data_IF_368392713039
#
_entry.id   IF_368392713039
#
_cell.length_a   1.000
_cell.length_b   1.000
_cell.length_c   1.000
_cell.angle_alpha   90.00
_cell.angle_beta   90.00
_cell.angle_gamma   90.00
#
_symmetry.space_group_name_H-M   'P 1'
#
loop_
_entity.id
_entity.type
_entity.pdbx_description
1 polymer ?
#
# COMPACT_ATOMS: atom_id res chain seq x y z
N UNK A 1 -25.08 -50.45 -10.01
CA UNK A 1 -23.33 -50.87 -9.88
C UNK A 1 -22.30 -50.43 -8.79
N UNK A 2 -21.76 -51.10 -8.83
CA UNK A 2 -20.87 -50.98 -7.20
C UNK A 2 -19.81 -49.86 -7.78
N UNK A 3 -19.52 -48.93 -6.65
CA UNK A 3 -18.71 -47.76 -6.59
C UNK A 3 -16.95 -48.60 -6.98
N UNK A 4 -17.22 -49.35 -6.50
CA UNK A 4 -15.73 -50.11 -6.28
C UNK A 4 -15.57 -50.55 -8.05
N UNK A 5 -16.34 -50.56 -8.63
CA UNK A 5 -15.85 -50.72 -10.01
C UNK A 5 -15.47 -49.53 -10.94
N UNK A 6 -15.86 -48.25 -10.58
CA UNK A 6 -15.65 -46.95 -10.85
C UNK A 6 -14.23 -46.73 -10.29
N UNK A 7 -13.91 -46.85 -9.05
CA UNK A 7 -12.60 -46.70 -8.41
C UNK A 7 -11.64 -47.10 -9.87
N UNK A 8 -11.40 -49.07 -9.94
CA UNK A 8 -10.84 -49.91 -10.61
C UNK A 8 -10.68 -49.08 -12.09
N UNK A 9 -11.27 -48.46 -12.63
CA UNK A 9 -11.88 -47.75 -14.08
C UNK A 9 -10.60 -46.77 -13.56
N UNK A 10 -10.37 -46.07 -13.20
CA UNK A 10 -9.86 -44.55 -12.75
C UNK A 10 -8.36 -45.20 -12.59
N UNK A 11 -8.19 -45.99 -11.13
CA UNK A 11 -6.85 -46.17 -11.34
C UNK A 11 -6.14 -47.14 -12.15
N UNK A 12 -7.00 -47.95 -13.34
CA UNK A 12 -6.41 -48.72 -14.55
C UNK A 12 -6.28 -47.77 -15.38
N UNK A 13 -6.92 -46.70 -15.96
CA UNK A 13 -6.38 -45.75 -16.47
C UNK A 13 -5.21 -44.91 -16.41
N UNK A 14 -4.73 -44.56 -14.90
CA UNK A 14 -3.15 -43.89 -14.82
C UNK A 14 -2.49 -44.95 -14.94
N UNK A 15 -3.21 -45.83 -14.39
CA UNK A 15 -1.45 -47.38 -14.76
C UNK A 15 -1.21 -47.31 -16.19
N UNK A 16 -2.10 -47.00 -17.22
CA UNK A 16 -1.87 -47.52 -18.49
C UNK A 16 -1.59 -46.84 -19.84
N UNK A 17 -2.05 -45.35 -19.40
CA UNK A 17 -2.54 -44.54 -20.13
C UNK A 17 -1.93 -42.83 -19.49
N UNK A 18 -1.17 -42.77 -18.22
CA UNK A 18 -1.02 -41.41 -17.82
C UNK A 18 -0.23 -41.02 -16.80
N UNK A 19 0.41 -42.34 -16.88
CA UNK A 19 1.53 -42.33 -15.92
C UNK A 19 2.45 -41.65 -15.52
N UNK A 20 3.10 -40.68 -16.85
CA UNK A 20 4.12 -39.70 -16.30
C UNK A 20 3.58 -38.58 -16.24
N UNK A 21 2.24 -38.05 -16.60
CA UNK A 21 1.72 -37.19 -15.98
C UNK A 21 0.99 -36.83 -14.84
N UNK A 22 0.23 -37.84 -13.92
CA UNK A 22 0.10 -38.23 -12.92
C UNK A 22 1.00 -37.99 -12.42
N UNK A 23 2.13 -38.68 -12.28
CA UNK A 23 3.34 -38.35 -11.32
C UNK A 23 3.81 -37.41 -10.84
N UNK A 24 4.22 -36.75 -12.47
CA UNK A 24 4.85 -35.27 -12.14
C UNK A 24 3.78 -34.32 -11.86
N UNK A 25 2.23 -34.19 -11.96
CA UNK A 25 1.69 -33.74 -11.06
C UNK A 25 1.64 -33.66 -9.26
N UNK A 26 1.36 -34.91 -9.28
CA UNK A 26 2.00 -35.34 -7.60
C UNK A 26 3.33 -34.61 -6.98
N UNK A 27 4.61 -34.95 -7.80
CA UNK A 27 5.60 -33.99 -7.48
C UNK A 27 5.52 -32.78 -7.64
N UNK A 28 4.72 -32.06 -8.49
CA UNK A 28 4.58 -30.42 -8.66
C UNK A 28 3.60 -30.22 -7.30
N UNK A 29 2.71 -30.75 -7.04
CA UNK A 29 1.90 -30.51 -5.78
C UNK A 29 2.79 -30.49 -4.36
N UNK A 30 3.53 -31.33 -4.45
CA UNK A 30 4.37 -31.77 -3.31
C UNK A 30 5.47 -30.46 -3.02
N UNK A 31 5.86 -30.25 -4.32
CA UNK A 31 6.99 -29.24 -4.22
C UNK A 31 6.38 -28.03 -3.78
N UNK A 32 5.18 -27.49 -4.10
CA UNK A 32 4.23 -26.14 -3.80
C UNK A 32 4.30 -26.49 -2.09
N UNK A 33 3.88 -27.59 -1.99
CA UNK A 33 3.53 -28.02 -0.07
C UNK A 33 4.49 -27.93 0.73
N UNK A 34 5.77 -28.06 0.16
CA UNK A 34 6.94 -28.24 0.87
C UNK A 34 7.45 -26.68 0.85
N UNK A 35 7.21 -25.73 -0.39
CA UNK A 35 7.57 -24.24 -0.27
C UNK A 35 6.94 -23.56 0.49
N UNK A 36 5.06 -24.07 0.76
CA UNK A 36 4.17 -23.90 2.06
C UNK A 36 4.60 -23.15 3.06
N UNK A 37 5.21 -24.81 3.50
CA UNK A 37 6.07 -25.23 5.20
C UNK A 37 6.84 -24.32 5.17
N UNK A 38 7.84 -23.92 4.11
CA UNK A 38 9.18 -23.58 4.61
C UNK A 38 9.06 -22.12 4.69
N UNK A 39 7.75 -21.68 3.81
CA UNK A 39 7.88 -20.04 3.87
C UNK A 39 6.93 -19.60 4.94
N UNK A 40 5.66 -20.65 5.69
CA UNK A 40 5.54 -20.88 6.71
C UNK A 40 6.47 -20.72 8.18
N UNK A 41 7.80 -21.12 7.97
CA UNK A 41 8.88 -21.15 8.93
C UNK A 41 9.61 -20.10 9.34
N UNK A 42 9.62 -19.46 7.88
CA UNK A 42 10.64 -18.38 7.81
C UNK A 42 10.23 -17.05 7.80
N UNK A 43 8.63 -16.86 7.60
CA UNK A 43 7.57 -15.19 7.48
C UNK A 43 6.87 -15.16 8.18
N UNK A 44 7.41 -13.79 9.24
CA UNK A 44 6.12 -13.33 10.12
C UNK A 44 6.09 -13.55 11.38
N UNK A 45 7.32 -14.35 11.90
CA UNK A 45 7.44 -14.54 13.08
C UNK A 45 8.41 -13.81 14.07
N UNK A 46 7.69 -13.14 15.30
CA UNK A 46 8.93 -12.07 16.38
C UNK A 46 8.50 -10.83 16.54
N UNK A 47 7.59 -10.47 15.72
CA UNK A 47 7.19 -8.75 15.63
C UNK A 47 6.74 -8.88 16.90
N UNK A 48 7.23 -7.89 17.39
CA UNK A 48 6.01 -7.00 18.65
C UNK A 48 5.38 -6.34 17.84
N UNK A 49 3.93 -5.57 18.91
CA UNK A 49 3.11 -5.15 18.41
C UNK A 49 3.42 -3.46 17.67
N UNK A 50 2.96 -3.15 16.75
CA UNK A 50 3.22 -2.19 15.75
C UNK A 50 2.93 -1.00 16.72
N UNK A 51 4.04 0.12 16.66
CA UNK A 51 3.62 1.09 17.66
C UNK A 51 2.32 2.12 17.19
N UNK A 52 1.73 2.51 18.04
CA UNK A 52 0.47 3.83 18.41
C UNK A 52 0.71 4.88 17.52
N UNK A 53 0.17 4.88 16.41
CA UNK A 53 0.19 6.48 15.85
C UNK A 53 -0.98 7.10 16.23
N UNK A 54 -1.51 7.14 16.80
CA UNK A 54 -3.14 7.99 17.04
C UNK A 54 -2.51 8.72 17.32
N UNK A 55 -3.03 10.53 17.18
CA UNK A 55 -2.57 11.63 17.64
C UNK A 55 -2.59 12.83 16.26
N UNK A 56 -2.47 13.87 16.85
CA UNK A 56 -2.24 15.10 16.02
C UNK A 56 -1.13 15.67 15.25
N UNK A 57 -1.06 15.39 14.23
CA UNK A 57 0.05 16.02 13.25
C UNK A 57 0.39 16.96 12.43
N UNK A 58 1.16 17.66 12.42
CA UNK A 58 0.90 19.25 11.82
C UNK A 58 0.75 20.64 12.59
N UNK A 59 0.66 20.17 13.94
CA UNK A 59 -0.11 20.89 15.13
C UNK A 59 0.94 22.40 14.44
N UNK A 60 1.81 23.00 14.09
CA UNK A 60 2.55 23.99 13.60
C UNK A 60 1.99 24.95 12.51
N UNK A 61 0.64 24.33 11.65
CA UNK A 61 -0.37 24.67 10.80
C UNK A 61 -1.57 25.13 11.64
N UNK A 62 -1.97 24.99 13.06
CA UNK A 62 -3.06 25.50 13.56
C UNK A 62 -3.19 27.21 13.47
N UNK A 63 -1.90 28.06 13.82
CA UNK A 63 -1.66 29.07 13.62
C UNK A 63 -2.03 29.55 12.28
N UNK A 64 -2.25 28.81 11.23
CA UNK A 64 -2.26 28.92 9.86
C UNK A 64 -3.72 29.14 9.74
N UNK A 65 -4.21 27.79 10.17
CA UNK A 65 -6.14 27.88 10.16
C UNK A 65 -6.59 29.14 10.92
N UNK A 66 -6.30 29.00 11.99
CA UNK A 66 -6.95 30.30 12.18
C UNK A 66 -6.55 31.91 12.04
N UNK A 67 -6.05 32.09 11.06
CA UNK A 67 -5.69 33.26 10.46
C UNK A 67 -5.90 33.24 8.87
N UNK A 68 -7.02 32.24 8.70
CA UNK A 68 -7.17 32.15 7.27
C UNK A 68 -8.57 32.58 7.35
N UNK A 69 -9.54 32.24 5.92
CA UNK A 69 -10.57 32.37 5.79
C UNK A 69 -11.81 31.57 6.10
N UNK A 70 -11.60 30.07 7.22
CA UNK A 70 -12.85 29.41 7.78
C UNK A 70 -11.58 29.28 9.24
N UNK A 71 -11.38 30.32 10.16
CA UNK A 71 -10.69 30.20 11.45
C UNK A 71 -11.37 28.91 12.61
N UNK A 72 -12.43 28.42 12.06
CA UNK A 72 -13.20 27.45 13.11
C UNK A 72 -13.17 26.19 12.22
N UNK A 73 -12.32 26.06 11.18
CA UNK A 73 -11.90 24.67 10.67
C UNK A 73 -10.89 23.94 11.64
N UNK A 74 -11.60 22.76 12.40
CA UNK A 74 -11.07 21.79 13.24
C UNK A 74 -9.85 20.97 12.28
N UNK A 75 -9.36 20.36 12.77
CA UNK A 75 -8.29 19.88 12.15
C UNK A 75 -9.09 18.60 10.99
N UNK A 76 -8.15 18.12 9.89
CA UNK A 76 -8.92 17.35 9.30
C UNK A 76 -8.65 15.62 9.76
N UNK A 77 -9.45 15.22 9.54
CA UNK A 77 -9.63 13.69 9.95
C UNK A 77 -9.32 12.33 9.27
N UNK A 78 -8.03 12.12 9.49
CA UNK A 78 -7.74 10.34 8.53
C UNK A 78 -7.64 9.55 9.68
N UNK A 79 -8.41 8.52 9.09
CA UNK A 79 -8.75 7.03 9.78
C UNK A 79 -8.29 6.15 8.79
N UNK A 80 -7.32 4.95 9.58
CA UNK A 80 -6.86 4.12 8.94
C UNK A 80 -7.01 2.65 9.33
N UNK A 81 -7.70 2.25 8.08
CA UNK A 81 -7.85 0.67 8.27
C UNK A 81 -7.10 -0.30 7.53
N UNK A 82 -7.66 -1.27 8.27
CA UNK A 82 -6.65 -3.08 7.99
C UNK A 82 -5.76 -3.93 8.47
N UNK A 83 -4.84 -4.45 7.73
CA UNK A 83 -4.31 -5.42 8.42
C UNK A 83 -2.72 -4.95 9.12
N UNK A 84 -2.08 -5.81 9.74
CA UNK A 84 -0.35 -5.63 9.71
C UNK A 84 0.43 -4.33 9.06
N UNK A 85 -0.28 -4.68 7.66
CA UNK A 85 0.65 -3.28 7.20
C UNK A 85 0.34 -2.15 7.00
N UNK A 86 -1.78 -1.90 7.31
CA UNK A 86 -1.83 -0.90 7.67
C UNK A 86 -1.34 -0.26 9.14
N UNK A 87 -1.75 -1.25 10.06
CA UNK A 87 -1.05 -1.23 11.45
C UNK A 87 0.31 -0.50 11.49
N UNK A 88 1.13 -0.80 10.58
CA UNK A 88 2.59 -0.46 10.64
C UNK A 88 3.58 -1.30 11.47
N UNK A 89 3.38 -2.32 11.15
CA UNK A 89 3.91 -3.89 11.70
C UNK A 89 5.64 -3.74 11.16
N UNK A 90 7.03 -4.12 11.48
CA UNK A 90 7.68 -4.40 11.31
C UNK A 90 8.79 -3.13 11.81
N UNK A 91 8.37 -1.58 12.07
CA UNK A 91 8.66 -0.48 12.00
C UNK A 91 8.97 -0.09 14.04
N UNK A 92 9.87 0.50 14.30
CA UNK A 92 10.23 1.02 16.04
C UNK A 92 9.46 1.97 16.47
N UNK A 93 9.35 2.76 15.54
CA UNK A 93 8.63 4.07 15.72
C UNK A 93 7.28 4.73 15.26
N UNK A 94 6.15 5.23 15.68
CA UNK A 94 4.96 5.81 15.62
C UNK A 94 4.86 6.65 14.07
N UNK A 95 5.96 7.54 14.31
CA UNK A 95 6.50 8.41 12.87
C UNK A 95 6.97 7.40 11.42
N UNK A 96 6.90 6.25 11.55
CA UNK A 96 7.40 5.16 10.43
C UNK A 96 6.33 4.19 10.21
N UNK A 97 5.24 4.70 10.78
CA UNK A 97 4.76 3.86 10.41
C UNK A 97 4.01 4.96 9.20
N UNK A 98 2.50 3.67 8.05
CA UNK A 98 2.26 4.43 7.13
C UNK A 98 1.11 5.34 7.06
N UNK A 99 0.36 5.36 8.49
CA UNK A 99 -0.51 5.84 8.85
C UNK A 99 -0.09 7.59 9.25
N UNK A 100 0.95 7.48 10.24
CA UNK A 100 1.69 8.74 10.22
C UNK A 100 2.21 9.39 9.84
N UNK A 101 2.55 8.45 8.37
CA UNK A 101 3.83 9.24 7.01
C UNK A 101 2.17 10.11 6.54
N UNK A 102 1.38 9.70 6.33
CA UNK A 102 0.19 9.90 5.46
C UNK A 102 -0.45 11.29 6.09
N UNK A 103 -0.58 10.75 7.29
CA UNK A 103 -1.32 12.06 8.11
C UNK A 103 -0.34 13.29 8.10
N UNK A 104 1.14 13.16 8.07
CA UNK A 104 1.98 13.63 7.99
C UNK A 104 2.15 14.82 6.93
N UNK A 105 2.40 14.13 5.55
CA UNK A 105 2.43 14.54 4.19
C UNK A 105 0.90 14.76 4.39
N UNK A 106 -0.30 14.45 4.62
CA UNK A 106 -1.32 15.47 4.03
C UNK A 106 -1.57 16.61 4.84
N UNK A 107 -0.83 16.55 6.31
CA UNK A 107 -0.77 17.90 7.03
C UNK A 107 -0.15 19.20 6.30
N UNK A 108 1.15 18.66 5.74
CA UNK A 108 2.03 19.37 4.99
C UNK A 108 1.08 20.05 3.71
N UNK A 109 0.53 19.48 2.42
CA UNK A 109 0.19 19.83 1.73
C UNK A 109 -1.31 20.49 1.98
N UNK A 110 -2.18 20.43 2.89
CA UNK A 110 -3.29 20.90 3.49
C UNK A 110 -3.01 22.16 4.05
N UNK A 111 -1.95 22.50 4.81
CA UNK A 111 -1.48 23.50 5.28
C UNK A 111 -2.85 23.70 6.51
N UNK A 112 -2.73 22.25 6.69
CA UNK A 112 -3.96 22.22 7.80
C UNK A 112 -3.83 20.89 9.25
N UNK A 113 -4.10 20.94 10.10
CA UNK A 113 -3.82 19.96 11.60
C UNK A 113 -4.24 18.68 10.95
N UNK A 114 -3.46 17.42 11.11
CA UNK A 114 -4.50 16.54 10.70
C UNK A 114 -4.42 15.45 12.31
N UNK A 115 -5.28 15.25 12.24
CA UNK A 115 -5.61 14.24 13.74
C UNK A 115 -6.25 12.47 13.15
N UNK A 116 -4.91 11.87 13.26
CA UNK A 116 -5.01 10.27 12.90
C UNK A 116 -5.49 9.29 14.07
N UNK A 117 -6.52 9.00 13.50
CA UNK A 117 -6.81 7.60 13.67
C UNK A 117 -6.67 6.43 13.07
N UNK A 118 -5.67 5.39 13.66
CA UNK A 118 -5.52 3.97 13.19
C UNK A 118 -5.98 2.92 14.19
N UNK A 119 -6.89 2.06 13.18
CA UNK A 119 -7.88 0.82 13.85
C UNK A 119 -7.60 -0.67 13.11
N UNK A 120 -6.29 -0.37 12.36
CA UNK A 120 -6.08 -1.56 11.59
C UNK A 120 -5.34 -2.03 12.71
N UNK A 121 -5.97 -3.73 12.29
CA UNK A 121 -5.60 -4.87 13.64
C UNK A 121 -4.23 -5.69 13.20
N UNK A 122 -3.20 -6.27 12.95
CA UNK A 122 -2.20 -7.20 12.70
C UNK A 122 -2.79 -8.52 12.49
N UNK A 123 -2.95 -8.88 11.34
CA UNK A 123 -3.63 -10.45 11.14
C UNK A 123 -4.91 -10.26 10.53
N UNK A 124 -5.63 -9.16 10.61
CA UNK A 124 -7.08 -8.72 10.44
C UNK A 124 -6.78 -9.56 8.85
N UNK A 125 -8.06 -9.96 8.22
CA UNK A 125 -8.74 -10.24 7.02
C UNK A 125 -9.83 -9.19 6.82
N UNK A 126 -10.69 -9.20 5.56
CA UNK A 126 -11.72 -8.49 5.07
C UNK A 126 -12.43 -8.38 5.93
N UNK A 127 -12.97 -9.72 6.61
CA UNK A 127 -14.74 -9.61 7.28
C UNK A 127 -14.07 -9.05 8.65
N UNK A 128 -13.25 -8.76 9.15
CA UNK A 128 -12.74 -7.46 10.02
C UNK A 128 -13.22 -6.17 9.92
N UNK A 129 -13.16 -5.45 8.82
CA UNK A 129 -13.64 -4.46 8.38
C UNK A 129 -14.65 -4.00 8.75
N UNK A 130 -15.81 -4.77 8.98
CA UNK A 130 -17.19 -3.77 9.29
C UNK A 130 -16.49 -3.49 11.14
N UNK A 131 -15.81 -4.31 11.96
CA UNK A 131 -15.96 -3.73 13.46
C UNK A 131 -15.16 -2.70 13.19
N UNK A 132 -13.40 -2.83 12.32
CA UNK A 132 -13.20 -1.27 12.28
C UNK A 132 -13.92 -0.02 11.44
N UNK A 133 -14.46 0.16 11.20
CA UNK A 133 -15.37 0.59 10.47
C UNK A 133 -16.19 1.18 11.26
N UNK A 134 -16.90 0.22 12.43
CA UNK A 134 -17.50 1.34 13.40
C UNK A 134 -16.43 1.91 14.58
N UNK A 135 -15.02 1.22 14.90
CA UNK A 135 -14.66 1.82 15.82
C UNK A 135 -14.53 3.45 15.36
N UNK A 136 -14.22 3.66 13.95
CA UNK A 136 -14.25 5.07 13.40
C UNK A 136 -15.70 5.80 13.53
N UNK A 137 -16.82 5.01 12.79
CA UNK A 137 -18.27 5.52 13.07
C UNK A 137 -18.91 5.96 14.25
N UNK A 138 -18.65 4.91 15.10
CA UNK A 138 -19.84 4.30 16.19
C UNK A 138 -18.92 5.46 17.26
N UNK A 139 -17.82 6.53 17.15
CA UNK A 139 -17.18 6.91 18.50
C UNK A 139 -18.07 8.21 18.41
N UNK A 140 -17.63 9.49 19.28
CA UNK A 140 -18.10 10.61 19.99
C UNK A 140 -17.39 11.77 18.94
N UNK A 141 -16.27 11.33 18.05
CA UNK A 141 -15.97 12.22 17.21
C UNK A 141 -16.76 11.87 16.02
N UNK A 142 -17.16 13.00 15.23
CA UNK A 142 -17.72 13.31 13.84
C UNK A 142 -16.98 12.23 12.71
N UNK A 143 -17.63 11.39 11.79
CA UNK A 143 -16.67 10.95 11.06
C UNK A 143 -15.61 11.71 10.02
N UNK A 144 -14.73 10.31 10.22
CA UNK A 144 -12.88 10.91 9.18
C UNK A 144 -13.74 11.64 7.70
N UNK A 145 -12.58 12.91 7.50
CA UNK A 145 -13.32 13.37 6.14
C UNK A 145 -12.55 12.12 5.02
N UNK A 146 -11.67 11.57 5.28
CA UNK A 146 -11.28 10.67 4.62
C UNK A 146 -9.94 9.58 5.04
N UNK A 147 -10.58 8.26 4.85
CA UNK A 147 -10.16 6.80 5.15
C UNK A 147 -9.37 6.46 4.08
N UNK A 148 -8.58 5.94 4.62
CA UNK A 148 -7.66 4.62 3.83
C UNK A 148 -7.66 3.35 3.89
N UNK A 149 -7.66 1.89 3.46
CA UNK A 149 -7.63 0.87 3.76
C UNK A 149 -6.23 0.16 3.24
N UNK A 150 -5.78 -0.47 4.03
CA UNK A 150 -4.51 -1.53 3.36
C UNK A 150 -4.78 -2.83 3.83
N UNK A 151 -5.77 -3.74 2.64
CA UNK A 151 -6.16 -5.26 2.86
C UNK A 151 -6.18 -6.21 2.54
N UNK A 152 -5.90 -7.29 2.75
CA UNK A 152 -5.92 -8.71 1.18
C UNK A 152 -4.44 -9.46 1.65
N UNK A 153 -3.39 -8.96 1.90
CA UNK A 153 -2.18 -10.27 2.01
C UNK A 153 -3.16 -11.46 2.99
N UNK A 154 -3.54 -11.07 4.07
CA UNK A 154 -4.04 -12.20 4.94
C UNK A 154 -5.32 -13.14 4.11
N UNK A 155 -6.08 -12.55 3.82
CA UNK A 155 -7.42 -13.01 2.61
C UNK A 155 -6.59 -13.81 1.94
N UNK A 156 -5.30 -13.75 1.18
CA UNK A 156 -4.53 -14.66 0.25
C UNK A 156 -3.98 -16.03 0.99
N UNK A 157 -3.17 -15.42 2.05
CA UNK A 157 -2.47 -16.60 2.79
C UNK A 157 -3.44 -17.30 3.61
N UNK A 158 -4.55 -16.79 3.95
CA UNK A 158 -5.33 -17.61 4.87
C UNK A 158 -6.94 -18.21 3.96
N UNK A 159 -6.49 -17.75 2.48
CA UNK A 159 -7.43 -18.58 1.80
C UNK A 159 -8.69 -18.41 1.69
N UNK A 160 -9.31 -16.61 2.05
CA UNK A 160 -10.48 -15.85 2.24
C UNK A 160 -10.73 -16.41 0.35
N UNK A 161 -12.29 -16.99 0.07
CA UNK A 161 -12.75 -16.32 -1.04
C UNK A 161 -12.52 -15.36 -2.05
N UNK A 162 -11.61 -14.72 -3.21
CA UNK A 162 -11.69 -13.46 -3.26
C UNK A 162 -13.21 -12.77 -3.57
N UNK A 163 -14.46 -13.64 -3.39
CA UNK A 163 -15.55 -12.90 -4.07
C UNK A 163 -16.40 -12.32 -2.47
N UNK A 164 -15.81 -13.07 -1.54
CA UNK A 164 -16.11 -12.79 -0.17
C UNK A 164 -15.48 -11.95 0.35
N UNK A 165 -13.89 -11.70 0.30
CA UNK A 165 -12.95 -10.53 0.59
C UNK A 165 -13.34 -9.12 -0.36
N UNK A 166 -13.93 -9.45 -1.11
CA UNK A 166 -14.46 -8.16 -2.11
C UNK A 166 -15.50 -7.38 -1.22
N UNK A 167 -16.57 -8.32 -1.35
CA UNK A 167 -18.00 -8.02 -0.04
C UNK A 167 -18.01 -7.25 1.18
N UNK A 168 -16.98 -7.77 1.76
CA UNK A 168 -16.54 -7.54 3.04
C UNK A 168 -15.77 -6.02 3.17
N UNK A 169 -14.55 -5.98 1.97
CA UNK A 169 -14.44 -4.50 1.37
C UNK A 169 -15.37 -3.48 0.86
N UNK A 170 -15.88 -3.97 -0.14
CA UNK A 170 -17.01 -2.83 -0.57
C UNK A 170 -18.18 -2.70 0.40
N UNK A 171 -18.56 -3.74 1.57
CA UNK A 171 -19.51 -2.98 2.59
C UNK A 171 -18.60 -2.34 3.63
N UNK A 172 -17.91 -2.39 3.68
CA UNK A 172 -16.80 -1.06 4.53
C UNK A 172 -16.69 -0.05 4.24
N UNK A 173 -16.25 -0.06 2.62
CA UNK A 173 -16.19 1.16 1.85
C UNK A 173 -17.68 2.30 1.50
N UNK A 174 -18.81 1.37 1.37
CA UNK A 174 -19.94 1.57 1.13
C UNK A 174 -20.14 2.39 2.75
N UNK A 175 -20.34 1.82 4.02
CA UNK A 175 -20.53 2.63 4.97
C UNK A 175 -19.68 3.81 5.28
N UNK A 176 -18.36 3.86 5.11
CA UNK A 176 -17.29 5.07 5.20
C UNK A 176 -18.05 6.28 4.30
N UNK A 177 -18.62 5.72 2.76
CA UNK A 177 -18.68 6.87 2.20
C UNK A 177 -20.38 7.29 2.33
N UNK A 178 -21.08 6.32 3.15
CA UNK A 178 -21.87 6.78 3.35
C UNK A 178 -21.94 7.77 4.41
N UNK A 179 -21.46 7.75 5.53
CA UNK A 179 -20.76 8.63 6.39
C UNK A 179 -19.82 9.78 6.24
N UNK A 180 -20.30 9.99 4.91
CA UNK A 180 -19.67 11.43 4.40
C UNK A 180 -17.94 11.42 4.11
N UNK A 181 -17.07 10.02 4.56
CA UNK A 181 -15.71 9.86 4.23
C UNK A 181 -15.42 9.84 3.27
N UNK A 182 -14.01 10.47 2.50
CA UNK A 182 -13.57 10.06 1.29
C UNK A 182 -13.04 8.72 1.58
N UNK A 183 -12.78 7.62 0.48
CA UNK A 183 -11.90 6.16 0.58
C UNK A 183 -11.16 6.13 -0.20
N UNK A 184 -9.81 6.11 0.21
CA UNK A 184 -8.66 5.41 -0.98
C UNK A 184 -8.84 4.18 -0.54
N UNK A 185 -8.31 3.02 -1.21
CA UNK A 185 -7.64 1.65 -0.92
C UNK A 185 -6.53 1.37 -1.26
N UNK A 186 -5.51 1.18 -0.47
CA UNK A 186 -4.58 0.09 -1.37
C UNK A 186 -4.54 -1.32 -1.65
N UNK A 187 -4.48 -1.61 -2.53
CA UNK A 187 -4.79 -2.92 -2.69
C UNK A 187 -4.07 -3.85 -2.40
N UNK A 188 -4.66 -5.15 -2.67
CA UNK A 188 -4.08 -6.58 -2.16
C UNK A 188 -2.60 -6.19 -2.94
N UNK A 189 -1.21 -6.21 -2.27
CA UNK A 189 0.19 -6.38 -2.32
C UNK A 189 0.07 -7.63 -3.17
N UNK A 190 1.80 -7.64 -3.98
CA UNK A 190 1.92 -8.51 -4.81
C UNK A 190 3.01 -9.57 -4.14
N UNK A 191 1.89 -10.71 -3.34
CA UNK A 191 2.82 -11.60 -2.61
C UNK A 191 3.75 -12.41 -3.35
N UNK A 192 4.08 -12.23 -4.30
CA UNK A 192 4.57 -12.61 -5.20
C UNK A 192 6.61 -12.14 -4.93
N UNK A 193 6.78 -11.24 -4.31
CA UNK A 193 7.86 -10.48 -4.50
C UNK A 193 8.76 -10.73 -3.33
N UNK A 194 7.71 -11.23 -1.92
CA UNK A 194 8.43 -11.95 -1.02
C UNK A 194 8.86 -12.91 -0.91
N UNK A 195 10.91 -12.44 -0.46
CA UNK A 195 12.16 -13.05 -0.53
C UNK A 195 12.22 -14.55 -0.27
N UNK A 196 11.76 -14.99 0.73
CA UNK A 196 11.16 -16.27 1.48
C UNK A 196 10.41 -17.51 0.40
N UNK A 197 9.41 -16.83 -0.98
CA UNK A 197 8.88 -17.79 -1.16
C UNK A 197 9.53 -17.80 -2.52
N UNK A 198 9.28 -19.36 -2.98
CA UNK A 198 10.17 -19.90 -3.85
C UNK A 198 9.27 -19.99 -5.28
N UNK A 199 9.68 -20.44 -6.37
CA UNK A 199 9.19 -21.31 -7.61
C UNK A 199 8.66 -22.88 -7.46
N UNK A 200 7.83 -23.36 -7.78
CA UNK A 200 6.49 -21.99 -7.78
C UNK A 200 5.43 -21.55 -7.37
N UNK A 201 5.34 -21.49 -5.80
CA UNK A 201 4.83 -21.11 -5.24
C UNK A 201 4.84 -19.00 -5.35
N UNK A 202 5.98 -18.95 -5.94
CA UNK A 202 6.01 -17.45 -6.35
C UNK A 202 5.35 -16.93 -7.24
N UNK A 203 5.09 -17.60 -8.29
CA UNK A 203 3.98 -17.22 -9.68
C UNK A 203 2.77 -17.82 -9.36
N UNK A 204 2.25 -18.28 -8.22
CA UNK A 204 0.87 -18.65 -8.22
C UNK A 204 0.17 -17.52 -7.15
N UNK A 205 1.49 -17.02 -5.59
CA UNK A 205 1.09 -15.70 -4.81
C UNK A 205 0.73 -14.77 -5.57
N UNK A 206 1.57 -14.44 -6.29
CA UNK A 206 1.65 -13.06 -7.41
C UNK A 206 0.17 -13.54 -8.62
N UNK A 207 -0.28 -13.96 -9.03
CA UNK A 207 -1.74 -14.58 -9.66
C UNK A 207 -2.73 -13.99 -9.31
N UNK A 208 -2.68 -15.00 -8.07
CA UNK A 208 -3.53 -14.99 -6.53
C UNK A 208 -3.67 -13.62 -5.99
N UNK A 209 -2.77 -13.10 -5.86
CA UNK A 209 -2.41 -11.64 -5.44
C UNK A 209 -3.27 -10.51 -6.03
N UNK A 210 -2.83 -10.73 -7.18
CA UNK A 210 -3.03 -9.59 -8.58
C UNK A 210 -4.49 -9.59 -9.08
N UNK A 211 -4.84 -10.83 -9.11
CA UNK A 211 -6.37 -11.27 -9.24
C UNK A 211 -7.44 -10.71 -7.98
N UNK A 212 -6.74 -10.87 -6.76
CA UNK A 212 -7.66 -9.94 -6.09
C UNK A 212 -7.86 -8.49 -5.78
N UNK A 213 -6.30 -8.23 -5.76
CA UNK A 213 -6.21 -6.27 -6.13
C UNK A 213 -7.09 -5.95 -7.55
N UNK A 214 -7.44 -6.31 -8.72
CA UNK A 214 -8.15 -6.67 -9.73
C UNK A 214 -9.53 -6.48 -9.26
N UNK A 215 -9.81 -7.53 -8.43
CA UNK A 215 -11.06 -7.48 -8.17
C UNK A 215 -11.62 -6.69 -7.24
N UNK A 216 -11.25 -5.93 -5.81
CA UNK A 216 -10.92 -5.41 -5.21
C UNK A 216 -11.26 -3.48 -5.52
N UNK A 217 -10.53 -3.19 -6.98
CA UNK A 217 -10.58 -2.14 -7.76
C UNK A 217 -11.51 -1.79 -8.64
N UNK A 218 -12.61 -3.21 -8.80
CA UNK A 218 -13.77 -3.11 -9.67
C UNK A 218 -14.00 -2.69 -8.45
N UNK A 219 -14.62 -3.49 -7.03
CA UNK A 219 -15.92 -3.32 -6.26
C UNK A 219 -15.43 -1.87 -5.74
N UNK A 220 -14.72 -1.44 -4.99
CA UNK A 220 -14.34 0.03 -5.07
C UNK A 220 -14.53 1.11 -5.85
N UNK A 221 -14.19 1.01 -7.33
CA UNK A 221 -14.21 1.69 -7.91
C UNK A 221 -16.01 2.23 -8.10
N UNK A 222 -16.84 1.11 -7.88
CA UNK A 222 -18.11 1.00 -8.50
C UNK A 222 -18.93 1.80 -7.40
N UNK A 223 -18.48 2.29 -5.89
CA UNK A 223 -18.88 2.90 -4.80
C UNK A 223 -18.32 4.08 -5.13
N UNK A 224 -17.53 4.68 -5.63
CA UNK A 224 -17.06 6.34 -5.89
C UNK A 224 -15.73 6.37 -5.53
N UNK A 225 -15.31 5.53 -4.88
CA UNK A 225 -13.75 5.26 -4.20
C UNK A 225 -12.51 5.30 -4.95
N UNK A 226 -11.31 5.64 -4.40
CA UNK A 226 -10.47 5.50 -5.23
C UNK A 226 -9.37 4.43 -4.92
N UNK A 227 -9.12 3.79 -5.68
CA UNK A 227 -7.63 2.65 -5.64
C UNK A 227 -6.80 3.07 -5.92
N UNK A 228 -5.38 2.41 -5.22
CA UNK A 228 -3.89 2.58 -5.34
C UNK A 228 -3.39 1.12 -5.33
N UNK A 229 -2.96 0.68 -6.30
CA UNK A 229 -2.47 -0.31 -6.56
C UNK A 229 -1.03 -0.71 -6.07
N UNK A 230 -0.95 -1.25 -4.66
CA UNK A 230 -0.02 -1.31 -3.93
C UNK A 230 0.70 -2.91 -4.78
N UNK A 231 0.78 -3.36 -5.97
CA UNK A 231 1.31 -4.28 -5.93
C UNK A 231 2.99 -3.58 -6.63
N UNK A 232 3.81 -5.12 -6.10
CA UNK A 232 5.19 -4.01 -5.84
C UNK A 232 5.35 -3.51 -5.31
N UNK A 233 4.55 -2.61 -4.41
CA UNK A 233 4.43 -1.65 -3.53
C UNK A 233 5.47 -0.66 -4.26
N UNK A 234 6.32 -0.29 -4.94
CA UNK A 234 6.98 0.70 -6.12
C UNK A 234 7.99 0.25 -6.72
N UNK A 235 7.75 -1.21 -7.69
CA UNK A 235 8.41 -1.66 -8.90
C UNK A 235 9.88 -1.71 -8.62
N UNK A 236 10.93 -1.84 -9.74
CA UNK A 236 12.07 -1.88 -9.29
C UNK A 236 12.97 -1.80 -7.85
N UNK A 237 12.68 -1.28 -6.83
CA UNK A 237 13.46 -0.61 -5.64
C UNK A 237 12.73 -1.76 -4.66
N UNK A 238 11.58 -2.40 -5.02
CA UNK A 238 11.38 -3.68 -3.84
C UNK A 238 12.06 -5.10 -4.47
N UNK A 239 12.01 -5.23 -5.82
CA UNK A 239 12.72 -6.33 -6.03
C UNK A 239 14.33 -5.61 -6.31
N UNK A 240 14.83 -4.65 -6.44
CA UNK A 240 16.50 -4.78 -6.77
C UNK A 240 16.97 -4.47 -5.06
N UNK A 241 15.94 -3.84 -4.38
CA UNK A 241 16.89 -3.83 -2.52
C UNK A 241 15.54 -4.37 -1.50
N UNK A 242 15.24 -5.80 -1.81
CA UNK A 242 14.11 -6.28 -1.17
C UNK A 242 14.82 -6.21 0.62
N UNK A 243 16.56 -6.30 1.16
CA UNK A 243 16.87 -6.26 2.19
C UNK A 243 16.65 -5.07 2.91
N UNK A 244 16.25 -3.73 1.97
CA UNK A 244 16.23 -2.24 2.42
C UNK A 244 14.95 -2.31 2.83
N UNK A 245 13.81 -2.88 1.59
CA UNK A 245 12.21 -2.81 1.74
C UNK A 245 11.28 -3.56 2.70
N UNK A 246 12.35 -4.83 2.65
CA UNK A 246 11.62 -5.28 4.16
C UNK A 246 12.07 -4.83 5.29
N UNK A 247 11.35 -5.68 6.13
CA UNK A 247 11.94 -5.64 7.97
C UNK A 247 12.48 -7.03 8.15
N UNK A 248 12.78 -7.09 9.32
CA UNK A 248 13.50 -8.16 9.35
C UNK A 248 12.91 -9.61 9.16
N UNK A 249 11.70 -9.64 9.42
CA UNK A 249 11.08 -10.75 9.16
C UNK A 249 10.70 -11.12 7.85
N UNK A 250 11.68 -10.53 6.69
CA UNK A 250 11.36 -11.01 5.19
C UNK A 250 10.01 -10.71 4.51
N UNK A 251 9.08 -10.30 5.20
CA UNK A 251 7.65 -9.94 4.75
C UNK A 251 6.89 -8.48 4.79
N UNK A 252 6.97 -7.97 6.11
CA UNK A 252 6.29 -6.85 6.69
C UNK A 252 7.58 -5.32 5.90
N UNK A 253 6.94 -4.52 5.38
CA UNK A 253 7.12 -3.57 5.30
C UNK A 253 8.53 -2.69 6.06
N UNK A 254 9.95 -2.51 5.71
CA UNK A 254 10.82 -1.84 6.22
C UNK A 254 9.84 -0.09 6.51
N UNK A 255 10.55 0.93 7.58
CA UNK A 255 10.75 1.67 7.23
C UNK A 255 10.94 2.98 6.01
N UNK A 256 11.50 2.24 5.46
CA UNK A 256 11.88 2.86 4.14
C UNK A 256 10.62 2.19 3.14
N UNK A 257 10.14 1.00 3.20
CA UNK A 257 9.29 0.55 2.33
C UNK A 257 8.01 1.39 2.73
N UNK A 258 7.40 1.52 4.02
CA UNK A 258 6.53 2.22 4.59
C UNK A 258 6.47 3.89 3.82
N UNK A 259 7.89 4.05 4.23
CA UNK A 259 7.62 5.70 3.20
C UNK A 259 7.33 5.28 1.71
N UNK A 260 7.67 4.52 1.09
CA UNK A 260 7.71 3.98 -0.30
C UNK A 260 6.07 3.72 -0.67
N UNK A 261 5.28 3.11 0.13
CA UNK A 261 3.75 2.76 0.37
C UNK A 261 3.03 3.85 0.63
N UNK A 262 3.63 4.94 1.80
CA UNK A 262 2.58 6.06 1.43
C UNK A 262 3.28 7.61 0.61
N UNK A 263 4.33 7.65 0.24
CA UNK A 263 4.40 8.59 -1.15
C UNK A 263 4.00 7.86 -2.48
N UNK A 264 2.85 6.39 -2.27
CA UNK A 264 2.19 6.00 -3.65
C UNK A 264 1.06 6.69 -3.48
N UNK A 265 0.39 6.72 -1.60
CA UNK A 265 -0.99 6.16 -1.78
C UNK A 265 -0.87 8.13 -1.43
N UNK A 266 -0.29 8.71 -0.93
CA UNK A 266 -0.48 10.45 -0.61
C UNK A 266 -1.15 11.23 -1.42
N UNK A 267 -0.76 11.08 -3.29
CA UNK A 267 -0.97 12.57 -3.96
C UNK A 267 -2.77 12.02 -3.98
N UNK A 268 -3.37 10.59 -4.48
CA UNK A 268 -4.59 10.28 -4.30
C UNK A 268 -5.07 10.46 -3.20
N UNK A 269 -4.77 10.51 -1.63
CA UNK A 269 -5.57 11.21 -0.82
C UNK A 269 -5.62 12.22 -0.95
N UNK A 270 -4.84 13.15 -1.02
CA UNK A 270 -4.57 14.69 -1.27
C UNK A 270 -5.81 14.98 -2.88
N UNK A 271 -5.67 14.70 -3.52
CA UNK A 271 -6.91 14.48 -5.00
C UNK A 271 -8.20 14.07 -4.22
N UNK A 272 -8.36 13.09 -3.59
CA UNK A 272 -9.60 12.43 -2.83
C UNK A 272 -10.75 14.15 -2.11
N UNK A 273 -9.39 15.00 -1.61
CA UNK A 273 -10.03 15.80 -0.56
C UNK A 273 -9.86 17.05 -1.29
N UNK A 274 -9.73 17.28 -2.72
CA UNK A 274 -9.41 18.36 -3.66
C UNK A 274 -8.27 19.40 -3.59
N UNK A 275 -7.52 18.78 -2.20
CA UNK A 275 -6.28 19.84 -2.03
C UNK A 275 -5.55 20.20 -3.69
N UNK A 276 -5.50 19.36 -4.64
CA UNK A 276 -5.00 20.00 -5.52
C UNK A 276 -5.59 20.56 -6.39
N UNK A 277 -4.78 21.50 -7.72
CA UNK A 277 -5.97 21.81 -8.44
C UNK A 277 -5.79 20.35 -9.58
N UNK A 278 -7.04 20.33 -10.05
CA UNK A 278 -7.70 19.10 -11.20
C UNK A 278 -6.91 19.50 -12.22
N UNK A 279 -6.04 19.05 -12.82
CA UNK A 279 -5.64 19.22 -14.42
C UNK A 279 -7.04 18.39 -15.51
N UNK A 280 -7.77 19.53 -15.70
CA UNK A 280 -9.21 18.77 -16.50
C UNK A 280 -8.53 18.03 -17.99
N UNK A 281 -7.30 18.02 -18.00
CA UNK A 281 -6.34 17.28 -19.23
C UNK A 281 -5.75 16.25 -19.06
N UNK A 282 -6.18 14.69 -19.44
CA UNK A 282 -5.13 14.27 -19.78
C UNK A 282 -4.15 14.14 -19.61
N UNK A 283 -3.37 13.84 -18.96
CA UNK A 283 -1.93 14.10 -19.33
C UNK A 283 -0.70 12.80 -19.55
N UNK A 284 -0.75 13.33 -21.63
CA UNK A 284 -0.33 12.07 -22.33
C UNK A 284 0.74 11.94 -22.21
N UNK A 285 1.52 13.13 -21.43
CA UNK A 285 3.03 13.13 -20.81
C UNK A 285 3.45 11.77 -19.65
N UNK A 286 2.29 11.96 -19.09
CA UNK A 286 1.84 10.44 -17.50
C UNK A 286 1.26 9.80 -18.09
N UNK A 287 1.12 8.94 -19.07
CA UNK A 287 0.20 7.88 -20.04
C UNK A 287 -0.96 7.56 -19.07
N UNK A 288 -1.32 8.42 -19.02
CA UNK A 288 -3.05 8.77 -18.10
C UNK A 288 -3.97 8.05 -19.78
N UNK A 289 -4.70 7.31 -18.91
CA UNK A 289 -5.79 6.20 -19.69
C UNK A 289 -7.10 6.42 -19.10
N UNK A 290 -8.41 6.53 -19.99
CA UNK A 290 -9.14 6.51 -20.02
C UNK A 290 -9.96 4.90 -20.40
N UNK A 291 -9.83 4.17 -19.84
CA UNK A 291 -10.73 2.59 -19.37
C UNK A 291 -11.83 2.50 -18.89
N UNK A 292 -12.51 1.23 -19.36
CA UNK A 292 -13.63 0.28 -18.89
C UNK A 292 -12.74 0.18 -17.53
N UNK A 293 -13.66 0.42 -15.80
CA UNK A 293 -13.06 0.05 -14.81
C UNK A 293 -12.23 -1.31 -14.93
N UNK A 294 -13.15 -2.84 -15.70
CA UNK A 294 -12.26 -3.60 -15.33
C UNK A 294 -10.71 -3.91 -16.08
N UNK A 295 -10.38 -3.16 -17.28
CA UNK A 295 -9.94 -3.09 -18.20
C UNK A 295 -8.59 -2.12 -17.01
N UNK A 296 -9.15 -0.91 -16.13
CA UNK A 296 -8.34 -0.03 -15.65
C UNK A 296 -7.62 -1.14 -14.23
N UNK A 297 -8.60 -1.57 -13.96
CA UNK A 297 -8.18 -2.64 -12.68
C UNK A 297 -6.97 -3.92 -13.05
N UNK A 298 -7.18 -4.11 -13.93
CA UNK A 298 -6.34 -5.76 -14.54
C UNK A 298 -4.81 -5.12 -15.03
N UNK A 299 -4.76 -3.27 -15.79
CA UNK A 299 -3.34 -2.83 -15.89
C UNK A 299 -3.15 -2.22 -14.37
N UNK A 300 -3.53 -1.60 -13.63
CA UNK A 300 -3.29 -1.24 -12.38
C UNK A 300 -2.93 -2.45 -11.16
N UNK A 301 -3.80 -3.84 -11.56
CA UNK A 301 -2.80 -4.95 -11.07
C UNK A 301 -1.31 -5.18 -11.32
N UNK A 302 -1.42 -4.98 -12.73
CA UNK A 302 0.03 -5.32 -13.41
C UNK A 302 1.44 -3.98 -12.79
N UNK A 303 0.60 -2.98 -12.45
CA UNK A 303 1.55 -1.54 -12.16
C UNK A 303 1.48 -1.00 -11.27
N UNK A 304 3.09 -1.66 -10.20
CA UNK A 304 2.68 -0.58 -8.83
C UNK A 304 2.41 0.91 -9.33
N UNK A 305 1.94 1.91 -7.93
CA UNK A 305 1.83 2.73 -7.64
C UNK A 305 0.51 3.44 -8.94
N UNK A 306 -0.36 2.40 -9.38
CA UNK A 306 -1.38 2.98 -10.70
C UNK A 306 -2.58 3.39 -9.14
N UNK A 307 -2.75 4.80 -9.82
CA UNK A 307 -4.14 5.26 -9.54
C UNK A 307 -5.08 4.76 -10.23
N UNK A 308 -6.24 4.01 -9.90
CA UNK A 308 -7.45 3.93 -10.64
C UNK A 308 -8.66 5.05 -10.12
N UNK A 309 -9.19 6.36 -10.74
CA UNK A 309 -10.01 6.86 -10.09
C UNK A 309 -11.81 6.05 -10.69
N UNK A 310 -12.64 6.68 -10.23
CA UNK A 310 -13.90 6.47 -11.00
C UNK A 310 -14.02 7.97 -12.06
N UNK A 311 -14.66 7.56 -12.99
CA UNK A 311 -15.32 8.60 -14.00
C UNK A 311 -16.81 8.58 -14.60
N UNK A 312 -17.21 9.43 -15.75
CA UNK A 312 -18.92 9.04 -15.53
C UNK A 312 -19.02 7.86 -16.20
N UNK A 313 -20.06 7.05 -16.22
CA UNK A 313 -20.25 5.91 -16.44
C UNK A 313 -19.17 4.78 -16.14
N UNK A 314 -19.00 3.76 -17.29
CA UNK A 314 -18.52 2.48 -17.03
C UNK A 314 -16.80 2.53 -16.82
N UNK A 315 -16.64 3.81 -16.96
CA UNK A 315 -15.05 4.16 -16.87
C UNK A 315 -14.40 4.66 -15.96
N UNK A 316 -13.26 4.15 -15.80
CA UNK A 316 -12.53 4.85 -15.09
C UNK A 316 -11.24 5.55 -15.33
N UNK A 317 -10.24 6.58 -14.39
CA UNK A 317 -9.27 7.15 -15.19
C UNK A 317 -7.90 6.23 -14.67
N UNK A 318 -7.51 5.82 -15.40
CA UNK A 318 -6.29 5.00 -14.78
C UNK A 318 -5.12 6.25 -14.74
N UNK A 319 -3.84 6.49 -14.01
CA UNK A 319 -2.63 7.19 -13.59
C UNK A 319 -1.47 6.92 -13.39
N UNK A 320 -0.85 6.33 -14.53
CA UNK A 320 0.24 6.08 -13.70
C UNK A 320 1.95 7.05 -13.55
N UNK A 321 1.62 6.86 -12.24
CA UNK A 321 2.76 7.85 -10.93
C UNK A 321 4.28 7.31 -11.37
N UNK A 322 4.67 7.26 -12.52
CA UNK A 322 6.29 7.04 -13.01
C UNK A 322 7.11 8.34 -11.94
N UNK A 323 7.41 7.99 -11.21
CA UNK A 323 8.78 8.39 -10.74
C UNK A 323 10.07 9.08 -11.50
N UNK A 324 10.14 10.25 -12.09
CA UNK A 324 11.21 10.89 -12.98
C UNK A 324 12.76 10.66 -12.20
N UNK A 325 13.27 10.02 -11.94
CA UNK A 325 14.64 10.40 -11.78
C UNK A 325 15.01 11.40 -12.51
N UNK A 326 15.51 12.36 -11.54
CA UNK A 326 16.29 13.60 -12.12
C UNK A 326 17.52 12.91 -12.35
N UNK A 327 18.48 13.39 -13.72
CA UNK A 327 19.44 12.91 -13.93
C UNK A 327 20.40 13.58 -13.35
N UNK A 328 21.42 11.89 -12.48
CA UNK A 328 22.43 12.27 -11.61
C UNK A 328 23.26 13.49 -12.17
N UNK A 329 23.26 14.40 -13.16
CA UNK A 329 24.22 14.95 -13.68
C UNK A 329 24.44 16.51 -12.71
N UNK A 330 23.59 16.98 -12.31
CA UNK A 330 23.08 18.35 -11.75
C UNK A 330 23.81 18.31 -9.98
N UNK A 331 24.21 17.46 -9.64
CA UNK A 331 24.86 17.89 -8.16
C UNK A 331 26.54 17.85 -8.16
N UNK A 332 27.10 17.44 -9.50
CA UNK A 332 28.62 17.71 -9.71
C UNK A 332 29.21 18.73 -10.11
N UNK A 333 28.19 19.78 -10.49
CA UNK A 333 28.66 21.20 -10.96
C UNK A 333 28.39 21.84 -9.85
N UNK A 334 28.56 22.32 -8.65
CA UNK A 334 29.01 23.12 -8.00
C UNK A 334 30.24 23.69 -8.28
N UNK A 335 30.68 24.66 -8.74
CA UNK A 335 31.91 25.33 -8.82
C UNK A 335 32.97 25.62 -7.23
N UNK A 336 34.10 25.11 -7.42
CA UNK A 336 34.85 24.70 -6.53
C UNK A 336 35.42 26.57 -6.26
N UNK A 337 34.75 26.67 -4.75
CA UNK A 337 35.13 28.33 -4.58
C UNK A 337 36.52 28.35 -4.33
N UNK A 338 37.57 29.19 -5.38
CA UNK A 338 38.76 28.99 -5.02
C UNK A 338 39.13 29.69 -3.45
N UNK A 339 40.25 28.67 -3.22
CA UNK A 339 40.94 29.36 -2.22
C UNK A 339 41.56 30.60 -1.70
N UNK A 340 41.04 30.96 -0.89
CA UNK A 340 41.87 32.50 -0.33
C UNK A 340 42.59 31.96 0.56
N UNK A 341 43.64 31.72 0.76
CA UNK A 341 45.03 32.01 1.54
C UNK A 341 44.33 33.07 2.68
N UNK A 342 44.30 32.61 3.92
CA UNK A 342 44.44 33.23 5.21
C UNK A 342 45.78 32.76 5.93
N UNK A 343 46.84 33.71 5.58
CA UNK A 343 48.12 33.43 6.30
C UNK A 343 47.87 34.10 7.85
N UNK A 344 48.44 33.51 9.02
CA UNK A 344 48.32 33.90 10.20
C UNK A 344 48.86 35.19 10.45
N UNK A 345 48.27 35.70 11.28
CA UNK A 345 48.47 37.22 11.91
C UNK A 345 49.67 36.88 12.91
N UNK A 346 51.18 37.45 12.42
CA UNK A 346 52.03 37.60 13.57
C UNK A 346 51.73 37.90 14.65
N UNK A 347 52.42 37.84 15.99
CA UNK A 347 52.61 38.40 17.03
C UNK A 347 53.64 39.18 17.28
N UNK A 348 53.65 40.42 17.04
CA UNK A 348 54.86 41.33 17.74
C UNK A 348 54.41 41.95 18.57
N UNK A 349 54.43 42.04 20.05
CA UNK A 349 54.33 42.38 21.34
C UNK A 349 55.80 43.45 21.03
N UNK A 350 56.43 44.80 20.64
CA UNK A 350 56.98 45.48 20.84
C UNK A 350 56.75 47.02 21.47
N UNK A 351 56.84 47.05 22.67
CA UNK A 351 57.21 48.40 23.29
C UNK A 351 58.48 49.10 22.92
N UNK A 352 59.03 50.26 22.55
CA UNK A 352 58.82 51.39 24.05
C UNK A 352 58.56 52.58 23.60
N UNK A 353 58.31 53.87 24.19
CA UNK A 353 58.42 54.93 24.29
C UNK A 353 58.18 55.54 23.28
#
# INVERSE_FOLDING_TARGET
MSRARTARRIAAGAAYGGGGLGLVGVAAVGLVLAEVQFAKRTVGTGLGDPPRADGLYGSEFAALVAAGPDPDAGPLRLGMLGDSTAAGLGVRRARQTPAALLASGLAAVAERPVELRNVALSGAMSDDLDRQAGLLLDGELPPPDVCVIMIGANDVTRRMPPTQSVRHLTSAVRRLRLAGAEVVVGTCPDLGTIEPVYQPLRWLARRVSRQLAAAQTIGVVALGARTVSMGDLLGPEFAANPREMFGPDSYHPSAEGYATAAMAVLPTLCAALSLWPESDRLEVARDEDMLPVAKAASAAAGQAGTEVTPARGPWALLKHRRRRRLPAEDLASAPASRGASTSPPRADTSYPG
#
